data_IF_956410183753
#
_entry.id   IF_956410183753
#
_cell.length_a   1.000
_cell.length_b   1.000
_cell.length_c   1.000
_cell.angle_alpha   90.00
_cell.angle_beta   90.00
_cell.angle_gamma   90.00
#
_symmetry.space_group_name_H-M   'P 1'
#
loop_
_entity.id
_entity.type
_entity.pdbx_description
1 polymer ?
#
# COMPACT_ATOMS: atom_id res chain seq x y z
N UNK A 1 -50.27 29.52 19.31
CA UNK A 1 -50.12 29.84 20.35
C UNK A 1 -49.18 28.82 21.32
N UNK A 2 -47.84 28.72 20.57
CA UNK A 2 -46.70 28.23 20.71
C UNK A 2 -47.06 26.84 22.09
N UNK A 3 -47.20 26.27 21.25
CA UNK A 3 -48.19 24.94 22.17
C UNK A 3 -47.37 23.36 21.35
N UNK A 4 -46.45 22.56 22.26
CA UNK A 4 -46.39 21.13 21.24
C UNK A 4 -48.04 20.71 20.89
N UNK A 5 -47.78 20.04 19.80
CA UNK A 5 -48.16 19.04 19.17
C UNK A 5 -49.50 17.98 20.14
N UNK A 6 -50.50 18.34 20.16
CA UNK A 6 -51.18 17.55 21.22
C UNK A 6 -50.73 17.58 22.69
N UNK A 7 -50.67 18.98 23.13
CA UNK A 7 -50.98 19.72 24.41
C UNK A 7 -52.29 19.43 25.15
N UNK A 8 -51.82 19.33 26.14
CA UNK A 8 -53.36 19.26 27.15
C UNK A 8 -54.49 20.35 27.25
N UNK A 9 -55.73 19.81 27.48
CA UNK A 9 -56.47 20.70 27.05
C UNK A 9 -56.35 22.06 27.85
N UNK A 10 -55.86 22.04 29.04
CA UNK A 10 -55.08 23.07 30.56
C UNK A 10 -54.79 23.91 30.15
N UNK A 11 -53.33 23.25 28.96
CA UNK A 11 -52.37 23.74 28.67
C UNK A 11 -53.06 24.74 27.41
N UNK A 12 -54.01 24.07 26.28
CA UNK A 12 -55.05 25.29 25.42
C UNK A 12 -55.17 26.40 26.37
N UNK A 13 -55.99 26.52 27.47
CA UNK A 13 -56.51 27.44 27.90
C UNK A 13 -55.84 28.46 28.44
N UNK A 14 -54.76 27.62 29.32
CA UNK A 14 -53.69 28.66 30.39
C UNK A 14 -52.96 29.58 29.02
N UNK A 15 -52.30 29.09 27.81
CA UNK A 15 -51.71 29.64 26.66
C UNK A 15 -52.72 30.49 26.29
N UNK A 16 -54.01 30.40 25.80
CA UNK A 16 -54.93 31.17 25.26
C UNK A 16 -55.20 32.46 26.20
N UNK A 17 -55.32 32.01 27.34
CA UNK A 17 -55.61 33.52 28.30
C UNK A 17 -54.07 34.62 28.97
N UNK A 18 -53.03 33.60 28.63
CA UNK A 18 -52.05 34.84 28.21
C UNK A 18 -51.69 35.34 27.17
N UNK A 19 -51.57 34.40 26.10
CA UNK A 19 -51.47 35.58 24.88
C UNK A 19 -52.71 36.64 24.81
N UNK A 20 -54.43 36.03 24.95
CA UNK A 20 -55.37 37.27 24.71
C UNK A 20 -55.06 38.65 25.73
N UNK A 21 -54.56 37.98 26.80
CA UNK A 21 -54.07 39.45 27.36
C UNK A 21 -53.21 40.17 27.04
N UNK A 22 -52.19 39.63 26.46
CA UNK A 22 -51.22 40.61 25.78
C UNK A 22 -51.38 41.36 24.61
N UNK A 23 -52.39 40.49 23.81
CA UNK A 23 -53.31 40.72 22.10
C UNK A 23 -54.44 41.22 22.22
N UNK A 24 -55.20 41.62 23.53
CA UNK A 24 -56.63 42.50 23.51
C UNK A 24 -56.95 43.71 23.02
N UNK A 25 -57.80 43.59 22.17
CA UNK A 25 -57.71 45.38 21.26
C UNK A 25 -57.69 46.48 22.65
N UNK A 26 -58.32 46.01 23.66
CA UNK A 26 -58.13 47.13 24.92
C UNK A 26 -57.33 47.10 25.45
N UNK A 27 -56.21 46.74 25.23
CA UNK A 27 -54.94 46.41 26.15
C UNK A 27 -54.06 46.74 25.05
N UNK A 28 -53.69 46.35 23.91
CA UNK A 28 -53.01 46.66 22.90
C UNK A 28 -53.71 47.55 21.45
N UNK A 29 -53.39 48.33 21.24
CA UNK A 29 -54.59 49.31 20.07
C UNK A 29 -53.49 49.07 18.74
N UNK A 30 -52.45 47.92 18.23
CA UNK A 30 -51.93 48.17 17.29
C UNK A 30 -52.68 47.29 16.20
N UNK A 31 -52.84 47.15 15.07
CA UNK A 31 -53.49 46.87 14.14
C UNK A 31 -53.40 44.95 14.04
N UNK A 32 -51.55 44.84 14.36
CA UNK A 32 -51.21 43.52 14.07
C UNK A 32 -52.29 42.81 15.20
N UNK A 33 -52.17 43.51 16.78
CA UNK A 33 -52.65 42.85 17.76
C UNK A 33 -54.29 42.41 17.41
N UNK A 34 -55.00 43.18 16.94
CA UNK A 34 -56.09 43.03 16.42
C UNK A 34 -56.55 41.71 15.69
N UNK A 35 -55.74 41.25 14.54
CA UNK A 35 -55.51 40.51 13.81
C UNK A 35 -54.96 39.02 14.66
N UNK A 36 -54.67 39.08 15.88
CA UNK A 36 -53.35 38.01 16.50
C UNK A 36 -54.95 37.25 17.45
N UNK A 37 -55.22 38.65 17.54
CA UNK A 37 -56.86 38.30 18.64
C UNK A 37 -57.73 37.67 18.18
N UNK A 38 -57.75 37.97 16.62
CA UNK A 38 -58.86 36.87 15.81
C UNK A 38 -58.29 35.39 15.41
N UNK A 39 -56.97 35.66 15.30
CA UNK A 39 -56.47 34.07 15.02
C UNK A 39 -56.66 33.40 16.73
N UNK A 40 -56.69 34.34 17.48
CA UNK A 40 -56.42 33.37 18.68
C UNK A 40 -58.00 32.92 19.59
N UNK A 41 -59.14 33.54 18.85
CA UNK A 41 -59.94 33.33 19.32
C UNK A 41 -60.57 32.13 18.25
N UNK A 42 -60.45 32.28 17.20
CA UNK A 42 -60.38 31.05 16.39
C UNK A 42 -59.80 29.62 16.76
N UNK A 43 -58.62 29.54 17.41
CA UNK A 43 -57.77 28.75 17.56
C UNK A 43 -58.28 28.54 18.80
N UNK A 44 -59.48 29.11 20.04
CA UNK A 44 -59.80 28.69 21.03
C UNK A 44 -61.05 27.99 21.11
N UNK A 45 -62.00 27.92 19.63
CA UNK A 45 -63.07 27.74 19.41
C UNK A 45 -62.42 26.26 18.65
N UNK A 46 -61.88 26.03 18.05
CA UNK A 46 -61.57 24.71 17.95
C UNK A 46 -61.06 23.94 18.61
N UNK A 47 -60.18 24.19 19.76
CA UNK A 47 -59.33 23.67 20.51
C UNK A 47 -59.73 23.55 22.15
N UNK A 48 -60.76 24.42 22.46
CA UNK A 48 -61.48 24.77 23.37
C UNK A 48 -62.21 24.01 24.38
N UNK A 49 -63.04 22.96 23.76
CA UNK A 49 -63.91 21.91 23.54
C UNK A 49 -62.61 20.54 23.70
N UNK A 50 -63.39 18.83 24.90
CA UNK A 50 -62.66 18.54 24.57
C UNK A 50 -62.83 17.38 22.71
N UNK A 51 -63.89 17.53 22.95
CA UNK A 51 -64.40 17.13 21.52
C UNK A 51 -64.10 17.61 20.25
N UNK A 52 -64.00 19.21 20.31
CA UNK A 52 -63.13 20.03 18.97
C UNK A 52 -61.83 19.58 19.14
N UNK A 53 -61.09 19.71 20.24
CA UNK A 53 -59.43 19.07 20.26
C UNK A 53 -59.60 17.81 19.76
N UNK A 54 -60.13 17.15 20.11
CA UNK A 54 -60.20 15.26 19.72
C UNK A 54 -60.44 15.24 17.92
N UNK A 55 -61.18 15.79 17.57
CA UNK A 55 -61.70 16.02 15.92
C UNK A 55 -60.15 16.64 15.46
N UNK A 56 -59.92 17.86 15.86
CA UNK A 56 -58.37 18.29 15.52
C UNK A 56 -57.45 17.75 15.50
N UNK A 57 -57.12 17.03 16.53
CA UNK A 57 -55.86 15.84 16.63
C UNK A 57 -56.01 14.95 15.93
N UNK A 58 -57.20 14.37 15.59
CA UNK A 58 -57.66 13.36 14.68
C UNK A 58 -57.13 13.75 13.18
N UNK A 59 -57.18 14.71 12.59
CA UNK A 59 -57.15 15.34 12.00
C UNK A 59 -56.03 15.95 11.16
N UNK A 60 -54.92 16.30 12.23
CA UNK A 60 -53.82 16.95 11.98
C UNK A 60 -52.91 15.39 12.40
N UNK A 61 -53.13 13.97 12.85
CA UNK A 61 -52.48 12.99 12.85
C UNK A 61 -52.33 12.23 11.23
N UNK A 62 -53.97 12.24 10.46
CA UNK A 62 -54.21 11.78 9.22
C UNK A 62 -53.48 12.76 7.93
N UNK A 63 -52.82 14.18 8.24
CA UNK A 63 -52.24 14.88 7.56
C UNK A 63 -50.61 14.44 8.14
N UNK A 64 -50.25 14.46 8.96
CA UNK A 64 -48.94 13.49 8.98
C UNK A 64 -48.77 11.91 8.70
N UNK A 65 -50.16 11.13 8.23
CA UNK A 65 -49.77 10.00 7.56
C UNK A 65 -49.53 9.74 6.35
N UNK A 66 -50.46 11.24 5.89
CA UNK A 66 -50.51 11.00 4.26
C UNK A 66 -48.90 11.51 3.85
N UNK A 67 -48.58 12.59 4.74
CA UNK A 67 -47.41 12.80 4.14
C UNK A 67 -46.19 12.39 4.60
N UNK A 68 -46.32 11.30 5.52
CA UNK A 68 -44.97 10.24 5.57
C UNK A 68 -45.24 9.38 4.36
N UNK A 69 -46.67 9.22 4.04
CA UNK A 69 -46.89 8.37 2.73
C UNK A 69 -46.24 8.74 1.85
N UNK A 70 -46.72 10.24 0.97
CA UNK A 70 -46.12 10.90 -0.03
C UNK A 70 -44.38 10.87 0.16
N UNK A 71 -43.97 10.81 1.27
CA UNK A 71 -42.22 11.10 1.41
C UNK A 71 -41.93 9.48 1.02
N UNK A 72 -42.39 8.35 1.58
CA UNK A 72 -41.98 7.46 1.59
C UNK A 72 -42.46 7.26 -0.49
N UNK A 73 -43.25 7.26 -0.98
CA UNK A 73 -43.42 6.84 -2.47
C UNK A 73 -42.57 7.88 -3.34
N UNK A 74 -42.37 9.12 -2.65
CA UNK A 74 -41.27 9.96 -3.48
C UNK A 74 -39.78 9.26 -3.36
N UNK A 75 -39.31 8.49 -2.07
CA UNK A 75 -38.11 7.68 -2.27
C UNK A 75 -38.26 6.32 -2.95
N UNK A 76 -39.40 5.96 -3.27
CA UNK A 76 -39.69 4.28 -4.03
C UNK A 76 -39.40 4.94 -5.59
N UNK A 77 -40.41 6.08 -5.85
CA UNK A 77 -39.88 6.26 -7.74
C UNK A 77 -38.48 6.55 -7.84
N UNK A 78 -37.85 7.04 -7.02
CA UNK A 78 -36.14 7.99 -7.74
C UNK A 78 -35.96 6.47 -7.77
N UNK A 79 -35.99 5.36 -6.78
CA UNK A 79 -34.93 4.50 -7.19
C UNK A 79 -35.48 3.67 -8.49
N UNK A 80 -36.69 3.37 -8.82
CA UNK A 80 -37.19 2.99 -9.84
C UNK A 80 -36.49 3.68 -11.51
N UNK A 81 -36.02 4.45 -11.59
CA UNK A 81 -35.51 5.19 -12.45
C UNK A 81 -33.94 5.33 -12.44
N UNK A 82 -33.49 4.67 -12.27
CA UNK A 82 -31.78 4.02 -11.65
C UNK A 82 -32.02 2.75 -12.04
N UNK A 83 -32.91 2.07 -12.20
CA UNK A 83 -33.05 0.51 -12.61
C UNK A 83 -33.67 0.75 -14.41
N UNK A 84 -34.27 1.26 -14.77
CA UNK A 84 -34.69 1.67 -15.97
C UNK A 84 -33.43 2.06 -17.05
N UNK A 85 -32.86 3.08 -15.88
CA UNK A 85 -31.57 3.95 -16.66
C UNK A 85 -30.27 2.88 -16.81
N UNK A 86 -29.97 1.76 -16.08
CA UNK A 86 -29.23 0.44 -16.19
C UNK A 86 -29.83 -0.17 -17.07
N UNK A 87 -30.93 -0.56 -17.09
CA UNK A 87 -31.70 -1.58 -18.16
C UNK A 87 -31.51 -0.96 -19.88
N UNK A 88 -30.95 -0.09 -19.98
CA UNK A 88 -31.63 1.05 -21.57
C UNK A 88 -30.04 0.94 -21.94
N UNK A 89 -28.76 1.13 -20.95
CA UNK A 89 -27.53 0.92 -21.44
C UNK A 89 -26.95 -0.51 -21.79
N UNK A 90 -25.55 -0.24 -23.27
CA UNK A 90 -25.85 -0.74 -23.78
C UNK A 90 -24.57 -1.69 -22.87
N UNK A 91 -24.28 -3.43 -23.26
CA UNK A 91 -23.38 -3.78 -22.45
C UNK A 91 -22.22 -3.15 -22.64
N UNK A 92 -21.36 -2.64 -23.38
CA UNK A 92 -20.08 -1.69 -23.67
C UNK A 92 -20.47 -0.35 -22.86
N UNK A 93 -21.63 0.63 -22.69
CA UNK A 93 -21.65 1.33 -21.69
C UNK A 93 -21.71 1.31 -20.30
N UNK A 94 -21.90 0.01 -19.86
CA UNK A 94 -22.26 -0.60 -18.66
C UNK A 94 -20.55 -1.15 -18.54
N UNK A 95 -19.90 -1.59 -19.32
CA UNK A 95 -18.55 -1.98 -18.87
C UNK A 95 -17.98 -0.45 -18.21
N UNK A 96 -18.14 0.33 -19.46
CA UNK A 96 -17.55 1.78 -19.37
C UNK A 96 -17.35 2.59 -17.83
N UNK A 97 -19.01 2.60 -17.49
CA UNK A 97 -19.18 3.22 -16.28
C UNK A 97 -18.99 2.30 -15.09
N UNK A 98 -18.72 1.10 -15.04
CA UNK A 98 -18.53 -0.32 -14.57
C UNK A 98 -16.23 0.72 -13.99
N UNK A 99 -16.00 0.33 -14.68
CA UNK A 99 -14.62 0.73 -15.43
C UNK A 99 -14.54 2.00 -14.70
N UNK A 100 -15.07 2.72 -14.72
CA UNK A 100 -14.98 4.29 -14.15
C UNK A 100 -15.05 4.60 -12.82
N UNK A 101 -16.80 3.78 -12.25
CA UNK A 101 -16.64 3.59 -10.76
C UNK A 101 -15.96 3.11 -9.95
N UNK A 102 -15.15 1.87 -10.45
CA UNK A 102 -13.97 1.36 -10.28
C UNK A 102 -12.62 1.78 -9.65
N UNK A 103 -12.59 3.09 -10.99
CA UNK A 103 -11.56 3.94 -11.00
C UNK A 103 -11.69 4.92 -10.22
N UNK A 104 -12.71 5.43 -10.01
CA UNK A 104 -13.30 6.11 -8.76
C UNK A 104 -13.10 6.00 -7.33
N UNK A 105 -13.32 4.95 -7.37
CA UNK A 105 -13.59 3.97 -5.88
C UNK A 105 -12.09 3.97 -5.17
N UNK A 106 -11.40 3.55 -6.00
CA UNK A 106 -9.55 3.14 -5.99
C UNK A 106 -8.88 4.87 -5.98
N UNK A 107 -8.93 5.67 -6.89
CA UNK A 107 -8.87 7.06 -6.12
C UNK A 107 -8.99 7.17 -4.80
N UNK A 108 -10.85 7.15 -4.43
CA UNK A 108 -10.90 7.70 -3.05
C UNK A 108 -10.04 6.55 -2.12
N UNK A 109 -9.92 5.37 -2.15
CA UNK A 109 -9.12 4.63 -1.02
C UNK A 109 -7.54 5.05 -1.65
N UNK A 110 -7.03 5.33 -2.34
CA UNK A 110 -5.77 5.76 -2.29
C UNK A 110 -5.65 7.13 -1.47
N UNK A 111 -6.46 7.92 -1.98
CA UNK A 111 -6.32 9.57 -1.10
C UNK A 111 -6.37 9.40 0.42
N UNK A 112 -7.70 8.17 1.09
CA UNK A 112 -7.72 8.15 2.20
C UNK A 112 -6.74 7.60 2.60
N UNK A 113 -5.57 6.45 1.99
CA UNK A 113 -4.30 5.99 2.41
C UNK A 113 -3.65 7.09 2.31
N UNK A 114 -3.31 7.74 1.45
CA UNK A 114 -2.31 8.96 1.66
C UNK A 114 -2.66 10.14 2.54
N UNK A 115 -3.48 10.00 3.22
CA UNK A 115 -3.88 10.76 4.50
C UNK A 115 -3.32 10.28 5.56
N UNK A 116 -3.71 8.95 5.64
CA UNK A 116 -2.92 8.30 6.84
C UNK A 116 -1.33 8.02 6.83
N UNK A 117 -1.02 7.26 5.72
CA UNK A 117 0.37 7.38 5.13
C UNK A 117 1.00 8.06 4.30
N UNK A 118 1.86 9.09 4.39
CA UNK A 118 2.04 10.12 3.43
C UNK A 118 2.96 9.44 2.33
N UNK A 119 2.95 10.09 1.34
CA UNK A 119 3.69 9.34 0.10
C UNK A 119 4.83 9.30 -0.15
N UNK A 120 6.21 10.40 1.01
CA UNK A 120 7.09 9.99 1.02
C UNK A 120 7.86 9.14 2.21
N UNK A 121 6.95 8.79 3.00
CA UNK A 121 7.18 7.47 4.00
C UNK A 121 7.10 6.52 3.15
N UNK A 122 6.20 6.48 2.83
CA UNK A 122 5.41 4.93 1.48
C UNK A 122 7.43 4.96 0.48
N UNK A 123 7.77 5.57 0.23
CA UNK A 123 8.79 5.34 -0.88
C UNK A 123 10.19 5.55 -0.01
N UNK A 124 10.48 6.37 0.89
CA UNK A 124 11.60 6.09 1.79
C UNK A 124 11.25 4.39 2.11
N UNK A 125 10.25 3.76 2.88
CA UNK A 125 9.58 2.55 3.26
C UNK A 125 10.15 1.33 1.91
N UNK A 126 9.71 1.71 0.70
CA UNK A 126 10.36 0.75 0.11
C UNK A 126 11.79 1.27 -0.44
N UNK A 127 11.95 2.15 -0.88
CA UNK A 127 13.56 2.39 -0.73
C UNK A 127 14.85 1.64 0.41
N UNK A 128 14.29 1.54 1.05
CA UNK A 128 14.76 0.92 2.88
C UNK A 128 14.70 -0.83 2.67
N UNK A 129 13.32 -0.89 2.32
CA UNK A 129 13.16 -2.73 1.75
C UNK A 129 14.23 -3.04 0.25
N UNK A 130 14.13 -1.99 -0.63
CA UNK A 130 14.92 -2.31 -1.60
C UNK A 130 16.38 -2.53 -1.42
N UNK A 131 17.03 -1.96 -0.86
CA UNK A 131 18.60 -1.47 -0.12
C UNK A 131 18.43 -2.67 0.80
N UNK A 132 17.81 -2.92 1.67
CA UNK A 132 18.41 -3.95 2.45
C UNK A 132 18.41 -5.21 1.63
N UNK A 133 17.41 -5.27 0.66
CA UNK A 133 17.27 -6.66 -0.13
C UNK A 133 18.71 -6.93 -0.63
N UNK A 134 19.36 -5.96 -1.24
CA UNK A 134 20.52 -5.50 -2.05
C UNK A 134 21.76 -5.64 -0.82
N UNK A 135 21.72 -5.10 0.28
CA UNK A 135 22.63 -5.42 0.84
C UNK A 135 23.06 -6.66 1.61
N UNK A 136 21.44 -7.99 1.43
CA UNK A 136 21.34 -9.28 1.82
C UNK A 136 22.05 -10.08 0.74
N UNK A 137 21.74 -9.60 -0.65
CA UNK A 137 22.47 -10.03 -1.63
C UNK A 137 23.55 -10.14 -1.86
N UNK A 138 24.44 -8.41 -1.40
CA UNK A 138 25.48 -8.54 -1.33
C UNK A 138 26.72 -8.91 -0.69
N UNK A 139 26.26 -8.75 0.90
CA UNK A 139 26.39 -9.51 2.18
C UNK A 139 26.71 -11.16 1.49
N UNK A 140 26.10 -11.86 0.99
CA UNK A 140 26.20 -13.26 1.17
C UNK A 140 26.62 -13.68 -0.47
N UNK A 141 27.21 -12.91 -1.33
CA UNK A 141 27.23 -13.39 -2.31
C UNK A 141 28.43 -14.43 -2.93
N UNK A 142 29.19 -14.46 -1.72
CA UNK A 142 30.53 -15.20 -1.88
C UNK A 142 30.25 -16.85 -1.02
N UNK A 143 29.24 -17.95 -2.49
CA UNK A 143 28.95 -18.77 -1.89
C UNK A 143 29.93 -20.10 -0.72
N UNK A 144 30.03 -20.47 -0.18
CA UNK A 144 30.64 -21.88 0.69
C UNK A 144 29.74 -23.60 0.43
N UNK A 145 30.49 -24.21 0.18
CA UNK A 145 29.80 -25.51 -0.03
C UNK A 145 30.01 -26.45 1.05
N UNK A 146 28.94 -27.31 2.09
CA UNK A 146 27.65 -26.83 1.45
C UNK A 146 27.24 -25.40 2.63
N UNK A 147 26.53 -24.67 1.66
CA UNK A 147 26.25 -23.28 2.29
C UNK A 147 24.87 -22.73 2.47
N UNK A 148 24.06 -22.44 3.17
CA UNK A 148 22.83 -21.57 3.38
C UNK A 148 22.85 -20.08 2.53
N UNK A 149 24.07 -19.46 1.93
CA UNK A 149 24.56 -18.20 1.11
C UNK A 149 23.27 -18.39 0.27
N UNK A 150 23.30 -19.03 -0.61
CA UNK A 150 22.54 -19.34 -1.23
C UNK A 150 21.14 -18.99 -1.55
N UNK A 151 20.60 -19.14 -0.51
CA UNK A 151 18.85 -19.40 0.43
C UNK A 151 18.82 -17.88 0.44
N UNK A 152 19.67 -17.51 1.29
CA UNK A 152 20.14 -15.91 1.61
C UNK A 152 20.17 -14.75 0.35
N UNK A 153 21.24 -15.43 -0.82
CA UNK A 153 20.99 -14.58 -1.76
C UNK A 153 19.52 -14.46 -2.75
N UNK A 154 18.41 -15.74 -2.41
CA UNK A 154 17.66 -15.84 -3.21
C UNK A 154 16.55 -14.64 -2.68
N UNK A 155 16.34 -14.86 -1.00
CA UNK A 155 15.77 -14.08 -0.37
C UNK A 155 16.00 -12.79 -0.74
N UNK A 156 17.04 -12.04 -0.66
CA UNK A 156 17.75 -10.69 -0.78
C UNK A 156 17.13 -10.52 -2.29
N UNK A 157 17.13 -11.19 -3.13
CA UNK A 157 16.35 -10.62 -4.29
C UNK A 157 15.18 -10.46 -4.25
N UNK A 158 14.36 -11.32 -3.69
CA UNK A 158 12.90 -11.50 -3.32
C UNK A 158 12.41 -10.08 -2.84
N UNK A 159 13.20 -10.01 -1.26
CA UNK A 159 12.78 -8.86 -0.91
C UNK A 159 12.68 -7.63 -1.73
N UNK A 160 14.27 -7.16 -2.64
CA UNK A 160 14.49 -6.32 -3.54
C UNK A 160 13.55 -6.23 -4.84
N UNK A 161 13.13 -7.07 -5.06
CA UNK A 161 11.91 -7.20 -6.12
C UNK A 161 10.49 -6.91 -5.69
N UNK A 162 10.58 -7.15 -4.40
CA UNK A 162 9.08 -6.56 -3.93
C UNK A 162 9.29 -5.37 -3.72
N UNK A 163 10.72 -5.17 -3.38
CA UNK A 163 10.71 -2.51 -2.77
C UNK A 163 10.30 -2.48 -4.11
N UNK A 164 11.11 -3.05 -5.05
CA UNK A 164 10.63 -2.39 -6.83
C UNK A 164 9.27 -2.47 -7.02
N UNK A 165 8.53 -3.53 -6.99
CA UNK A 165 7.05 -3.25 -7.59
C UNK A 165 6.49 -2.85 -6.63
N UNK A 166 6.60 -2.61 -5.32
CA UNK A 166 6.08 -1.41 -4.22
C UNK A 166 6.46 -0.16 -5.14
N UNK A 167 7.23 0.09 -5.15
CA UNK A 167 7.95 1.60 -5.83
C UNK A 167 7.16 1.55 -7.20
N UNK A 168 6.97 1.06 -7.62
CA UNK A 168 6.46 0.97 -9.10
C UNK A 168 5.15 1.11 -9.15
N UNK A 169 4.44 0.62 -7.98
CA UNK A 169 2.85 0.67 -7.95
C UNK A 169 2.56 1.64 -7.23
N UNK A 170 3.43 2.27 -6.60
CA UNK A 170 2.88 3.43 -5.42
C UNK A 170 3.07 4.51 -6.73
N UNK A 171 4.11 4.94 -7.62
CA UNK A 171 4.45 5.59 -8.56
C UNK A 171 3.12 5.74 -9.95
N UNK A 172 2.81 4.30 -9.96
CA UNK A 172 1.92 4.31 -10.91
C UNK A 172 0.53 5.06 -10.58
N UNK A 173 -0.07 3.92 -9.18
CA UNK A 173 -1.13 4.94 -8.55
C UNK A 173 -1.22 6.79 -8.87
N UNK A 174 -0.09 7.16 -7.74
CA UNK A 174 -0.08 8.74 -7.73
C UNK A 174 0.16 9.29 -9.52
N UNK A 175 0.48 9.01 -10.19
CA UNK A 175 0.64 9.83 -11.27
C UNK A 175 -0.75 9.08 -12.23
N UNK A 176 -0.80 8.04 -11.72
CA UNK A 176 -2.15 7.83 -12.80
C UNK A 176 -3.58 8.81 -12.09
N UNK A 177 -3.52 8.80 -11.11
CA UNK A 177 -4.87 9.54 -10.35
C UNK A 177 -4.73 10.88 -10.55
N UNK A 178 -3.19 11.49 -9.97
CA UNK A 178 -3.24 12.95 -10.51
C UNK A 178 -3.37 13.52 -12.20
N UNK A 179 -3.10 12.70 -12.95
CA UNK A 179 -3.54 12.88 -14.34
C UNK A 179 -5.18 12.63 -14.44
N UNK A 180 -5.56 11.61 -13.99
CA UNK A 180 -7.05 11.19 -13.96
C UNK A 180 -7.48 13.35 -13.41
N UNK A 181 -7.37 14.32 -13.04
CA UNK A 181 -7.80 15.78 -12.47
C UNK A 181 -6.57 16.48 -13.26
N UNK A 182 -5.91 16.47 -14.03
CA UNK A 182 -4.96 17.40 -15.10
C UNK A 182 -5.40 17.01 -16.86
N UNK A 183 -6.34 16.16 -16.78
CA UNK A 183 -6.84 15.50 -18.22
C UNK A 183 -5.55 15.31 -18.87
N UNK A 184 -3.84 15.11 -18.48
CA UNK A 184 -2.99 14.94 -19.15
C UNK A 184 -2.98 13.69 -19.48
N UNK A 185 -3.26 12.92 -20.72
CA UNK A 185 -3.11 11.49 -21.28
C UNK A 185 -1.42 11.07 -21.52
N UNK A 186 -0.89 11.14 -20.70
CA UNK A 186 0.31 10.09 -20.46
C UNK A 186 0.06 8.96 -20.23
N UNK A 187 0.87 7.56 -21.01
CA UNK A 187 0.73 6.33 -20.82
C UNK A 187 1.21 5.71 -19.33
N UNK A 188 1.30 6.25 -18.47
CA UNK A 188 1.74 5.94 -17.20
C UNK A 188 2.17 4.32 -17.20
N UNK A 189 1.39 3.99 -17.47
CA UNK A 189 1.38 1.85 -17.27
C UNK A 189 2.60 1.51 -17.96
N UNK A 190 2.77 2.40 -19.20
CA UNK A 190 4.08 1.79 -19.92
C UNK A 190 5.52 2.24 -19.27
N UNK A 191 5.47 3.52 -19.06
CA UNK A 191 6.35 3.93 -18.10
C UNK A 191 7.01 3.58 -16.44
N UNK A 192 5.96 2.96 -16.13
CA UNK A 192 5.89 2.03 -15.05
C UNK A 192 6.24 0.84 -15.08
N UNK A 193 6.19 0.18 -16.42
CA UNK A 193 6.39 -1.27 -16.64
C UNK A 193 7.65 -1.07 -17.06
N UNK A 194 8.27 -0.25 -17.70
CA UNK A 194 9.72 -0.02 -18.04
C UNK A 194 10.80 0.50 -16.67
N UNK A 195 10.57 1.54 -16.18
CA UNK A 195 11.33 0.91 -14.78
C UNK A 195 10.93 0.11 -13.96
N UNK A 196 10.22 -1.01 -13.91
CA UNK A 196 10.27 -2.34 -13.45
C UNK A 196 11.06 -3.24 -13.84
N UNK A 197 11.18 -3.20 -15.25
CA UNK A 197 11.81 -4.29 -16.30
C UNK A 197 13.34 -3.88 -15.99
N UNK A 198 13.51 -2.35 -15.63
CA UNK A 198 14.92 -2.25 -16.20
C UNK A 198 15.37 -1.85 -14.47
N UNK A 199 14.70 -1.97 -13.56
CA UNK A 199 15.64 -1.88 -12.37
C UNK A 199 15.93 -3.33 -11.94
N UNK A 200 14.93 -3.89 -12.06
CA UNK A 200 15.50 -5.33 -11.53
C UNK A 200 17.38 -5.91 -11.89
N UNK A 201 17.31 -6.08 -13.42
CA UNK A 201 18.41 -6.12 -13.82
C UNK A 201 19.76 -5.51 -13.66
N UNK A 202 19.33 -4.32 -13.61
CA UNK A 202 20.26 -2.92 -13.49
C UNK A 202 20.67 -2.99 -11.49
N UNK A 203 20.03 -3.45 -10.99
CA UNK A 203 20.08 -3.74 -9.30
C UNK A 203 21.30 -4.70 -9.47
N UNK A 204 20.81 -5.74 -10.20
CA UNK A 204 21.56 -7.56 -9.63
C UNK A 204 22.71 -7.37 -9.88
N UNK A 205 22.74 -6.70 -12.04
CA UNK A 205 24.16 -6.34 -11.95
C UNK A 205 25.02 -5.10 -11.20
N UNK A 206 24.20 -4.59 -10.48
CA UNK A 206 25.29 -2.98 -9.99
C UNK A 206 25.97 -4.40 -8.49
N UNK A 207 25.19 -4.93 -7.82
CA UNK A 207 25.23 -5.72 -7.08
C UNK A 207 26.42 -6.87 -7.55
N UNK A 208 26.37 -7.71 -8.92
CA UNK A 208 27.37 -8.49 -9.10
C UNK A 208 28.51 -8.19 -9.35
N UNK A 209 29.04 -6.93 -10.17
CA UNK A 209 30.09 -6.02 -10.35
C UNK A 209 30.63 -5.04 -9.19
N UNK A 210 29.87 -5.07 -8.25
CA UNK A 210 30.67 -4.40 -7.09
C UNK A 210 31.12 -5.41 -6.27
N UNK A 211 30.99 -6.97 -6.21
CA UNK A 211 31.22 -7.73 -5.76
C UNK A 211 32.79 -8.26 -6.52
N UNK A 212 32.26 -8.72 -7.42
CA UNK A 212 33.29 -9.09 -8.48
C UNK A 212 34.58 -7.50 -8.41
N UNK A 213 34.25 -6.61 -8.19
CA UNK A 213 35.25 -5.76 -8.05
C UNK A 213 35.66 -5.64 -6.58
N UNK A 214 35.20 -5.67 -5.53
CA UNK A 214 35.57 -6.19 -4.19
C UNK A 214 36.63 -7.39 -4.07
N UNK A 215 36.40 -8.41 -4.66
CA UNK A 215 36.77 -9.47 -4.70
C UNK A 215 38.60 -9.11 -5.73
N UNK A 216 38.26 -8.66 -6.49
CA UNK A 216 39.82 -8.27 -7.42
C UNK A 216 40.43 -7.29 -6.86
N UNK A 217 39.86 -6.44 -5.90
CA UNK A 217 40.97 -5.66 -4.82
C UNK A 217 41.49 -5.91 -3.76
N UNK A 218 40.32 -6.80 -3.36
CA UNK A 218 41.13 -7.46 -1.86
C UNK A 218 42.12 -8.68 -2.21
N UNK A 219 41.73 -9.44 -3.42
CA UNK A 219 43.08 -10.43 -3.77
C UNK A 219 44.24 -10.05 -4.16
N UNK A 220 44.27 -8.29 -4.69
CA UNK A 220 45.26 -7.73 -5.29
C UNK A 220 46.07 -7.05 -4.13
N UNK A 221 45.50 -6.71 -3.10
CA UNK A 221 45.84 -5.45 -2.36
C UNK A 221 46.24 -6.58 -0.87
N UNK A 222 44.81 -7.08 -0.37
CA UNK A 222 44.88 -7.84 0.97
C UNK A 222 45.26 -9.05 0.66
N UNK A 223 45.78 -10.07 0.13
CA UNK A 223 45.86 -10.99 0.28
C UNK A 223 47.18 -12.57 1.33
N UNK A 224 46.78 -13.74 1.26
CA UNK A 224 47.63 -14.75 1.65
C UNK A 224 47.73 -15.91 0.80
N UNK A 225 48.48 -16.37 0.71
CA UNK A 225 48.87 -17.84 0.37
C UNK A 225 48.13 -19.15 1.22
N UNK A 226 47.72 -20.23 1.01
CA UNK A 226 47.34 -20.95 2.04
C UNK A 226 47.01 -22.14 0.92
N UNK A 227 47.80 -23.34 1.64
CA UNK A 227 47.55 -25.02 1.48
C UNK A 227 46.43 -25.48 1.57
N UNK A 228 45.46 -25.67 0.58
CA UNK A 228 44.27 -26.00 0.69
C UNK A 228 44.09 -27.20 0.76
N UNK A 229 43.17 -28.55 1.01
CA UNK A 229 43.18 -29.82 1.26
C UNK A 229 41.65 -30.03 0.28
N UNK A 230 42.30 -30.63 -0.75
CA UNK A 230 40.93 -31.45 -1.64
C UNK A 230 40.21 -32.77 -1.16
N UNK A 231 38.90 -32.48 -1.00
CA UNK A 231 38.05 -33.50 -0.84
C UNK A 231 37.75 -34.43 -1.92
N UNK A 232 38.73 -35.39 -2.08
CA UNK A 232 38.43 -36.50 -3.30
C UNK A 232 37.19 -37.30 -3.27
N UNK A 233 36.32 -37.63 -1.87
CA UNK A 233 35.10 -38.46 -2.45
C UNK A 233 33.90 -37.42 -2.43
N UNK A 234 33.96 -36.04 -2.56
CA UNK A 234 32.82 -35.35 -2.87
C UNK A 234 33.03 -34.15 -4.57
N UNK A 235 34.84 -34.69 -4.90
CA UNK A 235 35.64 -34.00 -5.93
C UNK A 235 34.94 -35.15 -7.00
N UNK A 236 33.81 -34.21 -8.21
CA UNK A 236 33.39 -35.29 -9.28
C UNK A 236 32.20 -34.34 -10.32
N UNK A 237 31.99 -34.97 -11.35
CA UNK A 237 31.62 -34.45 -12.84
C UNK A 237 32.39 -32.82 -13.02
N UNK A 238 33.75 -33.28 -13.08
CA UNK A 238 34.38 -31.89 -13.47
C UNK A 238 34.33 -30.58 -12.46
N UNK A 239 34.28 -30.68 -10.88
CA UNK A 239 34.06 -29.78 -9.96
C UNK A 239 34.82 -30.38 -9.14
N UNK A 240 35.82 -29.62 -8.55
CA UNK A 240 37.05 -29.36 -7.25
C UNK A 240 36.52 -29.00 -5.77
N UNK A 241 36.16 -29.68 -5.07
CA UNK A 241 35.60 -29.27 -3.81
C UNK A 241 37.23 -29.23 -2.75
N UNK A 242 37.33 -28.19 -2.21
CA UNK A 242 38.48 -28.10 -1.41
C UNK A 242 38.24 -27.24 -0.05
N UNK A 243 38.76 -26.95 0.65
CA UNK A 243 38.63 -26.64 2.30
C UNK A 243 40.26 -26.41 3.19
N UNK A 244 39.97 -25.07 3.56
CA UNK A 244 40.88 -24.28 4.18
C UNK A 244 40.57 -24.14 5.66
N UNK A 245 41.46 -23.88 6.63
CA UNK A 245 41.31 -23.35 7.88
C UNK A 245 41.76 -22.44 8.05
N UNK A 246 41.37 -20.80 8.42
CA UNK A 246 41.75 -19.63 9.13
C UNK A 246 41.09 -19.23 10.37
N UNK A 247 41.80 -18.94 11.30
CA UNK A 247 41.39 -18.74 12.96
C UNK A 247 40.42 -19.61 13.35
N UNK A 248 40.53 -20.86 12.79
CA UNK A 248 39.63 -21.91 13.60
C UNK A 248 38.35 -22.37 12.78
N UNK A 249 38.36 -21.61 11.57
CA UNK A 249 37.15 -21.78 10.97
C UNK A 249 37.41 -22.23 9.14
N UNK A 250 36.60 -23.48 8.98
CA UNK A 250 36.95 -24.00 8.15
C UNK A 250 35.66 -23.95 6.71
N UNK A 251 36.69 -23.52 6.29
CA UNK A 251 36.14 -22.91 4.50
C UNK A 251 35.56 -23.61 3.50
N UNK A 252 34.70 -24.00 3.27
CA UNK A 252 34.88 -24.88 2.03
C UNK A 252 34.05 -24.40 0.35
N UNK A 253 35.08 -24.68 -0.51
CA UNK A 253 34.80 -24.25 -1.59
C UNK A 253 34.54 -25.09 -3.24
N UNK A 254 33.81 -24.85 -3.56
CA UNK A 254 34.06 -25.91 -4.90
C UNK A 254 34.40 -25.07 -6.55
N UNK A 255 34.97 -24.86 -7.17
CA UNK A 255 35.43 -24.33 -8.83
C UNK A 255 35.32 -25.32 -9.31
N UNK A 256 35.19 -25.34 -10.60
CA UNK A 256 34.42 -25.83 -12.16
C UNK A 256 35.54 -25.68 -12.68
N UNK A 257 35.44 -26.48 -13.83
CA UNK A 257 36.20 -26.85 -14.82
C UNK A 257 37.82 -26.75 -15.17
N UNK A 258 38.66 -27.07 -13.67
CA UNK A 258 39.99 -26.82 -13.38
C UNK A 258 40.95 -28.49 -13.13
N UNK A 259 40.45 -28.97 -14.43
CA UNK A 259 41.35 -30.29 -14.33
C UNK A 259 43.04 -29.95 -14.23
N UNK A 260 42.82 -28.98 -15.21
CA UNK A 260 44.70 -28.42 -15.04
C UNK A 260 45.02 -27.10 -14.88
N UNK A 261 44.22 -26.20 -14.10
CA UNK A 261 43.63 -24.63 -13.99
C UNK A 261 44.45 -24.50 -12.49
N UNK A 262 45.47 -25.10 -12.14
CA UNK A 262 45.86 -24.63 -10.88
C UNK A 262 46.75 -25.36 -10.14
N UNK A 263 47.68 -24.92 -9.39
CA UNK A 263 49.18 -25.25 -9.04
C UNK A 263 48.40 -26.11 -7.58
N UNK A 264 48.87 -27.79 -7.90
CA UNK A 264 49.01 -28.92 -7.18
C UNK A 264 50.00 -29.14 -6.02
N UNK A 265 49.63 -28.94 -4.75
CA UNK A 265 51.26 -29.55 -3.72
C UNK A 265 51.11 -30.78 -3.72
N UNK A 266 51.71 -32.05 -4.05
CA UNK A 266 51.52 -33.33 -4.22
C UNK A 266 50.04 -33.57 -4.41
N UNK A 267 49.55 -34.72 -4.13
CA UNK A 267 48.56 -35.63 -4.95
C UNK A 267 46.88 -34.64 -4.23
N UNK A 268 46.70 -34.22 -2.49
CA UNK A 268 45.64 -33.94 -2.18
C UNK A 268 45.68 -32.14 -1.71
N UNK A 269 46.58 -31.44 -2.37
CA UNK A 269 46.22 -30.40 -1.58
C UNK A 269 46.75 -29.35 -2.40
N UNK A 270 46.17 -28.41 -2.87
CA UNK A 270 46.44 -27.39 -3.50
C UNK A 270 46.68 -26.06 -3.27
N UNK A 271 47.46 -24.88 -3.73
CA UNK A 271 47.89 -23.50 -3.56
C UNK A 271 46.35 -22.42 -3.67
N UNK A 272 46.21 -22.26 -2.94
CA UNK A 272 44.88 -21.02 -2.86
C UNK A 272 45.62 -19.36 -2.26
N UNK A 273 44.78 -18.25 -3.16
CA UNK A 273 44.57 -17.21 -2.45
C UNK A 273 43.54 -16.86 -1.72
N UNK A 274 43.26 -16.37 -0.24
CA UNK A 274 41.90 -15.36 0.51
C UNK A 274 42.61 -14.16 0.73
N UNK A 275 41.62 -13.63 0.39
CA UNK A 275 41.50 -12.00 1.31
C UNK A 275 41.25 -12.45 2.85
N UNK A 276 42.71 -11.64 3.22
CA UNK A 276 42.64 -11.21 5.00
C UNK A 276 41.33 -10.65 5.49
N UNK A 277 40.80 -10.02 5.34
CA UNK A 277 39.71 -9.24 5.88
C UNK A 277 38.17 -9.73 5.67
N UNK A 278 38.11 -11.03 4.92
CA UNK A 278 37.41 -11.56 4.46
C UNK A 278 37.52 -13.47 3.70
N UNK A 279 38.28 -14.57 4.67
CA UNK A 279 38.28 -15.29 4.32
C UNK A 279 37.86 -15.93 3.57
N UNK A 280 36.39 -15.98 2.97
CA UNK A 280 35.41 -16.48 2.10
C UNK A 280 35.72 -15.95 0.80
N UNK A 281 36.48 -14.80 0.44
CA UNK A 281 36.89 -14.72 -0.72
C UNK A 281 38.36 -15.36 -1.33
N UNK A 282 37.96 -16.29 -1.76
CA UNK A 282 39.48 -16.98 -2.14
C UNK A 282 39.41 -17.57 -3.51
N UNK A 283 40.34 -18.10 -4.09
CA UNK A 283 40.32 -18.73 -5.30
C UNK A 283 41.75 -19.16 -5.63
N UNK A 284 41.71 -20.72 -6.60
CA UNK A 284 43.11 -21.56 -6.60
C UNK A 284 43.95 -20.43 -7.21
N UNK A 285 44.84 -20.47 -7.51
CA UNK A 285 46.12 -20.34 -7.37
C UNK A 285 46.59 -20.67 -9.34
N UNK A 286 46.44 -20.21 -9.81
CA UNK A 286 46.51 -20.28 -11.59
C UNK A 286 48.19 -20.28 -11.36
N UNK A 287 48.60 -21.55 -12.40
CA UNK A 287 49.63 -21.46 -12.92
C UNK A 287 50.81 -20.89 -13.45
N UNK A 288 50.12 -19.52 -13.91
CA UNK A 288 50.86 -18.81 -14.62
C UNK A 288 51.06 -17.67 -13.54
N UNK A 289 50.66 -17.79 -12.55
CA UNK A 289 50.80 -16.91 -11.21
C UNK A 289 51.98 -17.71 -10.73
N UNK A 290 52.38 -18.46 -10.94
CA UNK A 290 53.59 -19.80 -10.15
C UNK A 290 54.94 -19.04 -9.99
N UNK A 291 54.80 -18.66 -11.06
CA UNK A 291 56.39 -17.17 -11.40
C UNK A 291 56.68 -16.32 -9.76
N UNK A 292 55.24 -15.79 -9.59
CA UNK A 292 54.94 -14.85 -8.60
C UNK A 292 55.39 -15.21 -6.88
N UNK A 293 55.15 -16.67 -7.14
CA UNK A 293 55.26 -16.77 -5.28
C UNK A 293 56.38 -16.97 -4.80
N UNK A 294 56.05 -15.99 -3.54
CA UNK A 294 57.18 -16.49 -2.05
C UNK A 294 57.64 -18.15 -2.25
N UNK A 295 59.60 -17.69 -2.26
CA UNK A 295 59.73 -19.12 -2.20
C UNK A 295 59.55 -20.07 -1.25
N UNK A 296 58.89 -19.61 -0.16
CA UNK A 296 58.73 -20.41 1.36
C UNK A 296 57.66 -20.70 1.62
N UNK A 297 56.66 -21.14 0.32
CA UNK A 297 55.67 -22.44 0.47
C UNK A 297 55.44 -23.21 0.60
#
# INVERSE_FOLDING_TARGET
>A
MDLENYASLEEVKTAYKNKIRVYHPDINSSEEAEDIAKLLNVAKDHLGTTENKAKYDRQLKLAYLNEISRLSNQVHHTNQDGRSFWQNLSQTERKRRSEEAKAIRAKQRYDASVLKYPLHLRFMGSFLLMFWGLQVFYSNYFLMYPGYESVKIAFGIMIFIAGVATTTNEFYKHYSFKALDNHIKLNYSSIARFFFFLSIPVGIFLVINLNQYRKDYLLKNNFQYYQASIQKELTGGGKTIYYYTIDGQTYYKSTRGLKHGYIKIGRDKMLIIYAKPNPKIARPVAPDEAYSLPRNL
#
